data_IF_367372559634
#
_entry.id   IF_367372559634
#
_cell.length_a   1.000
_cell.length_b   1.000
_cell.length_c   1.000
_cell.angle_alpha   90.00
_cell.angle_beta   90.00
_cell.angle_gamma   90.00
#
_symmetry.space_group_name_H-M   'P 1'
#
loop_
_entity.id
_entity.type
_entity.pdbx_description
1 polymer ?
#
# COMPACT_ATOMS: atom_id res chain seq x y z
N UNK A 1 -7.28 41.12 -8.13
CA UNK A 1 -5.90 40.79 -8.44
C UNK A 1 -5.42 40.54 -7.31
N UNK A 2 -6.09 41.31 -5.87
CA UNK A 2 -5.06 40.58 -4.92
C UNK A 2 -5.32 39.40 -4.16
N UNK A 3 -7.38 39.09 -4.49
CA UNK A 3 -7.93 38.43 -3.62
C UNK A 3 -7.73 36.91 -4.79
N UNK A 4 -7.55 36.70 -6.22
CA UNK A 4 -7.21 36.07 -7.23
C UNK A 4 -5.90 35.33 -6.58
N UNK A 5 -4.74 36.21 -6.39
CA UNK A 5 -3.43 35.39 -6.05
C UNK A 5 -3.77 34.69 -4.43
N UNK A 6 -4.21 35.50 -3.37
CA UNK A 6 -4.82 34.22 -2.61
C UNK A 6 -5.03 32.94 -3.01
N UNK A 7 -6.32 32.96 -3.65
CA UNK A 7 -7.04 31.68 -3.72
C UNK A 7 -6.03 30.69 -4.61
N UNK A 8 -5.03 31.23 -5.86
CA UNK A 8 -3.68 30.60 -5.73
C UNK A 8 -3.10 29.95 -5.06
N UNK A 9 -2.93 30.58 -4.24
CA UNK A 9 -1.51 30.05 -3.24
C UNK A 9 -2.30 29.04 -2.51
N UNK A 10 -3.66 29.41 -1.67
CA UNK A 10 -4.29 28.65 -1.17
C UNK A 10 -4.88 27.03 -1.83
N UNK A 11 -4.67 26.76 -3.16
CA UNK A 11 -5.01 26.11 -3.79
C UNK A 11 -3.72 25.24 -3.78
N UNK A 12 -2.72 25.86 -4.43
CA UNK A 12 -1.43 25.51 -4.31
C UNK A 12 -1.26 24.44 -3.31
N UNK A 13 -1.06 25.35 -2.06
CA UNK A 13 -0.54 24.71 -0.34
C UNK A 13 -1.38 23.70 -0.46
N UNK A 14 -2.78 23.53 -0.52
CA UNK A 14 -3.77 22.48 -0.20
C UNK A 14 -3.01 20.86 -1.21
N UNK A 15 -2.84 21.43 -2.40
CA UNK A 15 -2.35 20.75 -3.35
C UNK A 15 -1.05 19.68 -2.70
N UNK A 16 -0.10 20.95 -2.62
CA UNK A 16 1.06 20.21 -1.62
C UNK A 16 0.85 19.00 -0.44
N UNK A 17 0.38 19.91 0.66
CA UNK A 17 -0.16 19.10 1.29
C UNK A 17 -0.82 17.54 1.41
N UNK A 18 -1.65 17.70 -0.04
CA UNK A 18 -2.52 16.20 -0.39
C UNK A 18 -1.22 15.43 -0.50
N UNK A 19 -0.54 16.20 -1.61
CA UNK A 19 0.70 14.98 -2.26
C UNK A 19 2.05 14.52 -1.45
N UNK A 20 2.10 15.32 -0.27
CA UNK A 20 2.67 14.96 1.21
C UNK A 20 2.40 13.85 1.44
N UNK A 21 0.62 14.19 2.15
CA UNK A 21 -0.18 13.19 3.08
C UNK A 21 -0.51 11.93 2.10
N UNK A 22 -0.64 11.85 0.71
CA UNK A 22 -0.30 10.62 0.37
C UNK A 22 0.60 9.83 0.06
N UNK A 23 1.72 10.35 -0.46
CA UNK A 23 3.07 9.64 -0.01
C UNK A 23 3.06 9.41 1.42
N UNK A 24 2.92 9.83 2.89
CA UNK A 24 2.44 9.21 3.70
C UNK A 24 1.59 7.87 3.98
N UNK A 25 -0.07 7.84 3.58
CA UNK A 25 -0.44 7.23 3.68
C UNK A 25 -0.15 6.04 2.69
N UNK A 26 0.60 6.03 1.43
CA UNK A 26 1.47 4.75 0.96
C UNK A 26 2.70 4.43 1.60
N UNK A 27 3.46 4.50 2.41
CA UNK A 27 4.80 4.46 3.26
C UNK A 27 4.13 3.80 4.24
N UNK A 28 2.69 4.14 4.79
CA UNK A 28 2.25 3.50 6.07
C UNK A 28 1.05 1.79 5.61
N UNK A 29 1.00 2.27 4.41
CA UNK A 29 0.58 0.42 3.74
C UNK A 29 1.24 -0.43 3.56
N UNK A 30 2.64 0.19 3.13
CA UNK A 30 3.90 -0.91 2.61
C UNK A 30 4.30 -1.30 3.86
N UNK A 31 4.81 -0.77 5.02
CA UNK A 31 5.55 -0.99 6.50
C UNK A 31 3.99 -1.97 7.16
N UNK A 32 2.84 -1.65 6.78
CA UNK A 32 1.63 -2.63 7.50
C UNK A 32 1.42 -3.86 6.58
N UNK A 33 1.52 -3.88 5.62
CA UNK A 33 1.48 -4.82 4.69
C UNK A 33 2.86 -5.89 5.07
N UNK A 34 4.00 -5.25 4.94
CA UNK A 34 4.83 -6.32 5.26
C UNK A 34 4.75 -7.19 7.00
N UNK A 35 4.14 -5.90 8.08
CA UNK A 35 4.42 -6.62 9.51
C UNK A 35 2.19 -7.41 9.50
N UNK A 36 1.92 -7.10 8.32
CA UNK A 36 0.77 -8.10 8.45
C UNK A 36 0.88 -9.95 7.76
N UNK A 37 1.39 -9.27 7.04
CA UNK A 37 2.12 -10.73 6.37
C UNK A 37 2.57 -11.70 6.64
N UNK A 38 3.95 -11.08 7.56
CA UNK A 38 4.41 -11.93 8.57
C UNK A 38 3.76 -12.44 9.60
N UNK A 39 2.94 -11.48 10.19
CA UNK A 39 1.97 -12.06 11.48
C UNK A 39 1.10 -13.40 10.61
N UNK A 40 0.26 -13.06 9.58
CA UNK A 40 -0.49 -13.65 8.61
C UNK A 40 0.26 -15.55 8.74
N UNK A 41 1.86 -15.56 8.10
CA UNK A 41 2.46 -16.36 8.52
C UNK A 41 2.50 -17.07 9.51
N UNK A 42 3.16 -16.48 10.51
CA UNK A 42 2.55 -16.87 11.95
C UNK A 42 1.61 -17.55 12.19
N UNK A 43 0.48 -17.46 12.14
CA UNK A 43 -0.96 -17.14 12.41
C UNK A 43 -0.80 -18.55 11.85
N UNK A 44 -0.45 -19.28 10.78
CA UNK A 44 -0.97 -20.76 9.87
C UNK A 44 0.34 -21.57 10.52
N UNK A 45 1.10 -21.32 11.12
CA UNK A 45 2.22 -22.38 11.70
C UNK A 45 2.16 -22.42 13.33
N UNK A 46 1.84 -20.94 13.89
CA UNK A 46 1.91 -21.54 15.44
C UNK A 46 0.64 -22.46 15.75
N UNK A 47 1.24 -23.29 16.90
CA UNK A 47 0.47 -24.27 17.62
C UNK A 47 0.50 -24.05 18.83
N UNK A 48 1.32 -22.81 19.97
CA UNK A 48 1.05 -22.57 21.01
C UNK A 48 -0.19 -21.68 21.29
N UNK A 49 -1.68 -22.01 21.93
CA UNK A 49 -2.84 -20.75 22.28
C UNK A 49 -2.07 -19.48 22.57
N UNK A 50 -1.14 -19.39 23.47
CA UNK A 50 -0.41 -17.90 24.38
C UNK A 50 -0.06 -17.42 22.99
N UNK A 51 0.63 -17.96 21.69
CA UNK A 51 0.93 -17.20 20.58
C UNK A 51 0.02 -17.04 19.80
N UNK A 52 -0.86 -17.80 19.55
CA UNK A 52 -1.94 -18.01 18.88
C UNK A 52 -3.18 -16.48 19.10
N UNK A 53 -3.30 -16.67 20.09
CA UNK A 53 -3.78 -15.37 20.60
C UNK A 53 -3.66 -13.70 20.74
N UNK A 54 -1.77 -13.84 20.68
CA UNK A 54 -1.20 -12.51 20.58
C UNK A 54 -1.06 -12.71 18.86
N UNK A 55 -0.58 -13.03 17.98
CA UNK A 55 -0.52 -13.32 16.65
C UNK A 55 -2.94 -12.40 15.94
N UNK A 56 -3.46 -12.91 16.78
CA UNK A 56 -4.83 -12.56 16.30
C UNK A 56 -5.67 -10.96 16.76
N UNK A 57 -4.54 -10.54 17.77
CA UNK A 57 -4.37 -9.25 18.58
C UNK A 57 -3.61 -8.52 17.52
N UNK A 58 -2.81 -8.57 17.27
CA UNK A 58 -1.38 -7.91 15.97
C UNK A 58 -2.69 -8.12 14.53
N UNK A 59 -3.25 -8.77 14.13
CA UNK A 59 -3.79 -8.82 12.94
C UNK A 59 -4.96 -7.53 12.84
N UNK A 60 -5.64 -7.75 14.50
CA UNK A 60 -6.99 -7.15 14.53
C UNK A 60 -6.34 -5.85 14.73
N UNK A 61 -5.58 -5.33 15.01
CA UNK A 61 -4.82 -4.32 15.25
C UNK A 61 -4.20 -3.49 13.92
N UNK A 62 -3.40 -4.58 13.33
CA UNK A 62 -3.12 -4.12 12.35
C UNK A 62 -4.05 -3.35 10.95
N UNK A 63 -5.19 -4.66 10.85
CA UNK A 63 -6.66 -4.32 9.83
C UNK A 63 -7.06 -3.22 10.31
N UNK A 64 -7.56 -2.46 11.71
CA UNK A 64 -7.59 -1.87 11.89
C UNK A 64 -6.85 -0.75 11.55
N UNK A 65 -5.81 -0.41 11.49
CA UNK A 65 -4.54 0.34 10.98
C UNK A 65 -5.30 0.88 9.50
N UNK A 66 -4.71 0.11 8.64
CA UNK A 66 -5.36 -0.36 7.31
C UNK A 66 -6.58 0.43 6.83
N UNK A 67 -7.38 0.06 7.66
CA UNK A 67 -8.65 0.66 8.24
C UNK A 67 -9.04 2.48 7.77
N UNK A 68 -7.90 2.76 9.14
CA UNK A 68 -7.80 4.02 9.23
C UNK A 68 -6.99 4.80 8.05
N UNK A 69 -5.67 3.89 7.62
CA UNK A 69 -5.29 4.80 6.52
C UNK A 69 -5.68 4.68 5.57
N UNK A 70 -6.56 3.72 5.04
CA UNK A 70 -7.78 4.07 3.79
C UNK A 70 -8.54 5.03 4.11
N UNK A 71 -9.40 5.12 5.04
CA UNK A 71 -10.32 6.40 5.23
C UNK A 71 -9.27 8.04 4.90
N UNK A 72 -8.42 7.75 5.26
CA UNK A 72 -7.05 9.08 5.41
C UNK A 72 -6.78 9.11 3.80
N UNK A 73 -6.48 8.24 3.14
CA UNK A 73 -6.34 8.65 1.75
C UNK A 73 -7.60 8.89 0.93
N UNK A 74 -8.64 8.43 1.20
CA UNK A 74 -10.05 8.43 0.73
C UNK A 74 -10.14 10.02 1.13
N UNK A 75 -9.69 10.60 2.28
CA UNK A 75 -10.45 11.78 2.66
C UNK A 75 -9.54 12.78 1.90
N UNK A 76 -8.00 12.39 1.17
CA UNK A 76 -7.33 13.24 0.51
C UNK A 76 -7.59 13.17 -1.09
N UNK A 77 -8.39 12.16 -1.39
CA UNK A 77 -8.63 12.12 -2.82
C UNK A 77 -10.01 13.94 -3.10
N UNK A 78 -9.56 14.07 -3.57
CA UNK A 78 -10.42 15.03 -4.22
C UNK A 78 -11.85 14.42 -4.65
N UNK A 79 -13.16 15.56 -5.17
CA UNK A 79 -14.42 14.82 -5.63
C UNK A 79 -14.39 15.35 -7.31
N UNK A 80 -13.45 15.79 -7.29
CA UNK A 80 -12.89 16.00 -8.92
C UNK A 80 -12.43 13.83 -9.60
N UNK A 81 -13.53 13.55 -10.07
CA UNK A 81 -13.25 12.28 -10.68
C UNK A 81 -12.05 12.89 -12.04
N UNK A 82 -11.12 12.86 -11.35
CA UNK A 82 -9.76 12.96 -12.00
C UNK A 82 -9.64 11.58 -13.18
N UNK A 83 -9.60 12.53 -14.37
CA UNK A 83 -10.18 11.29 -15.73
C UNK A 83 -8.90 9.91 -15.26
N UNK A 84 -9.60 8.82 -15.43
CA UNK A 84 -9.00 7.78 -14.65
C UNK A 84 -7.22 7.27 -15.28
N UNK A 85 -6.31 7.45 -14.36
CA UNK A 85 -5.16 7.68 -14.57
C UNK A 85 -4.93 5.99 -15.23
N UNK A 86 -4.21 6.00 -15.87
CA UNK A 86 -3.54 4.74 -16.84
C UNK A 86 -2.18 4.27 -15.43
N UNK A 87 -2.95 2.77 -15.29
CA UNK A 87 -2.29 2.29 -14.36
C UNK A 87 -1.15 1.42 -14.78
N UNK A 88 0.00 1.24 -14.76
CA UNK A 88 1.15 -0.09 -15.03
C UNK A 88 1.41 -1.09 -13.43
N UNK A 89 0.69 -2.46 -14.71
CA UNK A 89 0.37 -3.32 -13.58
C UNK A 89 1.58 -3.91 -13.71
N UNK A 90 2.97 -3.80 -14.33
CA UNK A 90 4.38 -3.89 -14.01
C UNK A 90 4.68 -3.34 -12.96
N UNK A 91 4.28 -2.34 -12.50
CA UNK A 91 4.99 -1.34 -11.65
C UNK A 91 4.37 -1.93 -10.32
N UNK A 92 3.16 -1.61 -10.14
CA UNK A 92 2.44 -2.42 -8.83
C UNK A 92 3.15 -4.05 -8.74
N UNK A 93 2.93 -4.88 -9.98
CA UNK A 93 3.76 -5.84 -9.42
C UNK A 93 5.24 -5.65 -8.82
N UNK A 94 6.18 -4.57 -9.22
CA UNK A 94 7.25 -4.42 -9.40
C UNK A 94 7.27 -4.30 -7.74
N UNK A 95 6.54 -3.61 -7.18
CA UNK A 95 6.65 -2.93 -5.97
C UNK A 95 5.80 -3.43 -4.99
N UNK A 96 5.17 -4.56 -5.20
CA UNK A 96 4.91 -5.82 -4.43
C UNK A 96 5.67 -6.23 -4.02
N UNK A 97 6.60 -7.07 -5.05
CA UNK A 97 7.84 -7.74 -4.84
C UNK A 97 9.25 -7.10 -4.26
N UNK A 98 8.89 -5.72 -4.30
CA UNK A 98 9.95 -4.85 -3.51
C UNK A 98 10.15 -4.95 -2.29
N UNK A 99 8.66 -5.09 -1.72
CA UNK A 99 7.62 -5.01 -0.95
C UNK A 99 7.82 -6.06 0.49
N UNK A 100 8.11 -7.40 -0.21
CA UNK A 100 7.98 -8.31 0.33
C UNK A 100 9.35 -9.27 0.57
N UNK A 101 10.38 -8.83 -0.44
CA UNK A 101 11.63 -9.23 -0.20
C UNK A 101 12.65 -8.50 0.79
N UNK A 102 12.22 -7.61 1.73
CA UNK A 102 13.35 -7.23 2.42
C UNK A 102 13.47 -8.39 3.95
N UNK A 103 12.56 -9.21 3.85
CA UNK A 103 12.90 -9.98 5.44
C UNK A 103 12.75 -11.35 4.66
N UNK A 104 12.47 -11.72 3.28
CA UNK A 104 11.96 -13.30 3.01
C UNK A 104 13.49 -13.69 2.26
N UNK A 105 14.66 -13.13 2.24
CA UNK A 105 15.73 -13.28 1.16
C UNK A 105 16.58 -14.05 2.37
N UNK A 106 16.78 -13.30 3.25
CA UNK A 106 17.86 -13.20 4.62
C UNK A 106 17.30 -14.15 5.64
N UNK A 107 16.01 -14.68 5.89
CA UNK A 107 16.31 -15.69 6.69
C UNK A 107 15.73 -16.97 6.16
N UNK A 108 15.19 -16.81 4.31
CA UNK A 108 15.25 -18.67 4.09
C UNK A 108 16.50 -19.07 3.49
N UNK A 109 18.01 -17.89 2.98
CA UNK A 109 19.37 -18.39 3.28
C UNK A 109 19.69 -19.06 4.32
N UNK A 110 19.65 -18.30 5.38
CA UNK A 110 20.05 -18.80 6.72
C UNK A 110 19.50 -20.40 6.96
N UNK A 111 18.13 -20.77 5.97
CA UNK A 111 17.82 -21.73 6.36
C UNK A 111 17.97 -22.74 5.23
N UNK A 112 18.92 -22.39 4.66
CA UNK A 112 19.27 -23.08 3.36
C UNK A 112 17.93 -23.46 2.05
N UNK A 113 17.07 -22.19 1.95
CA UNK A 113 16.12 -22.42 1.33
C UNK A 113 16.49 -21.57 0.10
N UNK A 114 16.60 -21.73 -0.72
CA UNK A 114 16.84 -20.85 -2.09
C UNK A 114 14.91 -20.13 -2.90
N UNK A 115 14.56 -19.13 -2.27
CA UNK A 115 13.37 -18.80 -2.62
C UNK A 115 13.94 -18.00 -4.12
N UNK A 116 13.30 -18.68 -5.28
CA UNK A 116 13.57 -18.36 -6.49
C UNK A 116 12.38 -17.31 -6.99
N UNK A 117 12.39 -15.64 -7.11
CA UNK A 117 11.16 -15.15 -8.01
C UNK A 117 11.66 -15.18 -9.52
N UNK A 118 10.22 -16.20 -9.93
CA UNK A 118 10.30 -16.10 -11.23
C UNK A 118 9.53 -14.72 -12.05
N UNK A 119 10.09 -13.96 -12.25
CA UNK A 119 8.83 -12.81 -13.05
C UNK A 119 8.88 -12.81 -14.26
N UNK A 120 7.70 -13.59 -14.78
CA UNK A 120 7.90 -13.63 -16.32
C UNK A 120 6.77 -12.13 -17.13
N UNK A 121 7.76 -11.42 -17.04
CA UNK A 121 7.30 -9.87 -17.57
C UNK A 121 6.49 -10.09 -19.33
N UNK A 122 4.92 -10.58 -19.11
CA UNK A 122 4.34 -9.87 -20.51
C UNK A 122 4.00 -8.59 -20.55
N UNK A 123 4.32 -7.43 -21.65
CA UNK A 123 4.10 -6.71 -21.32
C UNK A 123 2.75 -6.04 -21.69
N UNK A 124 2.31 -6.24 -20.54
CA UNK A 124 0.99 -6.02 -20.43
C UNK A 124 0.27 -4.21 -20.79
N UNK A 125 -0.53 -4.36 -21.43
CA UNK A 125 -1.25 -2.54 -21.93
C UNK A 125 -1.79 -1.69 -20.40
N UNK A 126 -1.34 -0.79 -20.10
CA UNK A 126 -1.70 -0.12 -19.51
C UNK A 126 -3.41 -0.02 -18.98
N UNK A 127 -3.80 -0.62 -18.12
CA UNK A 127 -5.52 -0.81 -17.85
C UNK A 127 -6.18 0.76 -17.51
N UNK A 128 -7.20 0.82 -18.65
CA UNK A 128 -8.41 1.88 -17.84
C UNK A 128 -9.11 1.48 -16.85
N UNK A 129 -9.26 1.88 -16.32
CA UNK A 129 -10.24 1.42 -15.09
C UNK A 129 -11.62 1.65 -16.06
N UNK A 130 -12.86 1.21 -16.08
CA UNK A 130 -14.32 0.90 -16.06
C UNK A 130 -14.68 2.24 -16.18
N UNK A 131 -15.37 2.82 -16.99
CA UNK A 131 -16.06 3.96 -17.21
C UNK A 131 -16.95 4.03 -15.62
N UNK A 132 -17.33 5.28 -15.16
CA UNK A 132 -18.10 5.20 -14.04
C UNK A 132 -19.61 5.16 -14.43
N UNK A 133 -20.33 3.95 -14.32
CA UNK A 133 -21.70 3.62 -14.38
C UNK A 133 -22.43 5.01 -13.48
N UNK A 134 -22.99 6.09 -14.79
CA UNK A 134 -23.84 7.09 -14.13
C UNK A 134 -25.16 6.25 -14.06
#
# INVERSE_FOLDING_TARGET
MREEFSENVRRENTRVLREVANGISHNLNNLLTGVLLQTELIESIAQEPEVQDCVKDILRSGRRAADLINRLSLSLREDNVDAPESISVNDIIHEAIEATQPNGLDEAERRGVTITFEHTQEDLPPILPPAPCF
#
